data_IF_888058108540
#
_entry.id   IF_888058108540
#
_cell.length_a   1.000
_cell.length_b   1.000
_cell.length_c   1.000
_cell.angle_alpha   90.00
_cell.angle_beta   90.00
_cell.angle_gamma   90.00
#
_symmetry.space_group_name_H-M   'P 1'
#
loop_
_entity.id
_entity.type
_entity.pdbx_description
1 polymer ?
#
# COMPACT_ATOMS: atom_id res chain seq x y z
N UNK A 1 -13.75 11.31 11.78
CA UNK A 1 -12.02 10.21 11.91
C UNK A 1 -12.77 9.65 11.04
N UNK A 2 -11.65 9.52 9.66
CA UNK A 2 -11.68 9.13 8.76
C UNK A 2 -11.37 7.18 9.60
N UNK A 3 -11.76 5.82 9.38
CA UNK A 3 -11.63 5.03 9.62
C UNK A 3 -10.39 4.65 8.34
N UNK A 4 -10.26 4.68 7.49
CA UNK A 4 -9.62 4.65 6.00
C UNK A 4 -8.08 5.53 6.21
N UNK A 5 -7.69 6.25 7.09
CA UNK A 5 -6.19 6.58 7.33
C UNK A 5 -5.65 5.96 7.10
N UNK A 6 -4.51 5.84 6.25
CA UNK A 6 -2.90 4.89 5.80
C UNK A 6 -2.36 4.73 7.28
N UNK A 7 -2.25 5.30 8.05
CA UNK A 7 -1.82 5.46 9.12
C UNK A 7 -2.52 4.20 10.16
N UNK A 8 -3.87 4.14 9.81
CA UNK A 8 -4.30 2.87 10.69
C UNK A 8 -4.07 1.54 10.03
N UNK A 9 -4.16 1.71 8.73
CA UNK A 9 -3.31 0.03 7.89
C UNK A 9 -1.94 0.30 8.28
N UNK A 10 -1.07 0.95 8.88
CA UNK A 10 -0.05 0.42 8.86
C UNK A 10 0.26 0.33 10.26
N UNK A 11 -0.55 0.80 11.20
CA UNK A 11 -0.53 0.38 12.67
C UNK A 11 -0.87 -1.14 12.88
N UNK A 12 -2.42 -1.38 12.40
CA UNK A 12 -2.95 -3.33 12.04
C UNK A 12 -1.79 -4.09 11.58
N UNK A 13 -0.61 -3.59 10.62
CA UNK A 13 0.25 -3.96 10.09
C UNK A 13 1.57 -4.35 11.25
N UNK A 14 1.58 -3.17 12.00
CA UNK A 14 2.92 -3.27 13.12
C UNK A 14 2.51 -4.58 14.13
N UNK A 15 1.26 -4.60 14.05
CA UNK A 15 0.76 -5.75 15.22
C UNK A 15 0.74 -6.98 14.73
N UNK A 16 1.07 -7.36 13.90
CA UNK A 16 0.99 -8.23 13.23
C UNK A 16 1.47 -9.68 13.66
N UNK A 17 1.49 -10.36 13.58
CA UNK A 17 2.33 -11.59 13.82
C UNK A 17 3.21 -12.04 12.47
N UNK A 18 4.42 -13.16 13.23
CA UNK A 18 5.77 -13.29 12.47
C UNK A 18 5.45 -14.40 11.00
N UNK A 19 4.06 -14.82 11.15
CA UNK A 19 3.93 -15.20 10.07
C UNK A 19 2.78 -13.93 9.00
N UNK A 20 2.49 -13.01 9.53
CA UNK A 20 2.22 -12.03 8.28
C UNK A 20 3.72 -11.13 7.88
N UNK A 21 4.79 -11.26 8.86
CA UNK A 21 5.73 -10.54 8.87
C UNK A 21 6.45 -10.92 7.33
N UNK A 22 6.68 -12.55 7.20
CA UNK A 22 7.26 -13.41 6.63
C UNK A 22 6.77 -13.15 4.85
N UNK A 23 4.68 -12.85 5.15
CA UNK A 23 4.27 -12.46 3.93
C UNK A 23 4.75 -10.70 3.01
N UNK A 24 4.99 -10.31 4.29
CA UNK A 24 5.24 -8.91 3.88
C UNK A 24 6.12 -8.84 3.58
N UNK A 25 7.80 -9.77 3.64
CA UNK A 25 8.61 -9.97 3.43
C UNK A 25 8.40 -10.60 1.74
N UNK A 26 8.12 -11.54 1.54
CA UNK A 26 7.78 -11.79 0.19
C UNK A 26 7.56 -11.19 -0.56
N UNK A 27 6.41 -10.35 -0.29
CA UNK A 27 5.62 -8.68 -0.77
C UNK A 27 7.09 -8.20 -1.36
N UNK A 28 7.54 -7.57 -0.42
CA UNK A 28 8.38 -6.66 -0.81
C UNK A 28 9.69 -7.02 -1.69
N UNK A 29 9.91 -8.24 -1.30
CA UNK A 29 10.97 -8.74 -2.11
C UNK A 29 10.73 -9.36 -3.78
N UNK A 30 9.87 -9.21 -3.96
CA UNK A 30 9.19 -9.45 -5.13
C UNK A 30 8.85 -7.99 -5.80
N UNK A 31 8.75 -6.62 -5.10
CA UNK A 31 8.84 -5.58 -5.89
C UNK A 31 10.37 -5.15 -5.81
N UNK A 32 11.48 -5.42 -4.93
CA UNK A 32 12.60 -5.40 -5.07
C UNK A 32 13.46 -6.11 -6.48
N UNK A 33 13.07 -7.19 -6.37
CA UNK A 33 13.58 -8.15 -7.92
C UNK A 33 12.91 -7.26 -8.87
N UNK A 34 11.85 -7.26 -9.29
CA UNK A 34 11.36 -6.67 -10.04
C UNK A 34 12.04 -5.01 -10.80
N UNK A 35 12.36 -4.33 -9.46
CA UNK A 35 12.78 -2.64 -9.63
C UNK A 35 14.39 -3.17 -9.56
N UNK A 36 15.08 -4.31 -9.66
CA UNK A 36 16.10 -4.54 -9.44
C UNK A 36 17.09 -4.87 -10.88
N UNK A 37 15.78 -5.84 -11.69
CA UNK A 37 15.81 -6.26 -13.40
C UNK A 37 15.76 -4.73 -14.16
N UNK A 38 14.79 -4.16 -13.90
CA UNK A 38 14.64 -2.90 -14.50
C UNK A 38 15.48 -1.69 -14.78
N UNK A 39 16.06 -1.35 -12.79
CA UNK A 39 17.05 -0.34 -12.96
C UNK A 39 18.04 -0.33 -12.12
N UNK A 40 18.46 -1.67 -12.21
CA UNK A 40 19.96 -2.24 -11.59
C UNK A 40 20.18 -2.27 -10.09
N UNK A 41 20.87 -2.54 -9.61
CA UNK A 41 21.32 -3.00 -8.08
C UNK A 41 21.57 -2.08 -7.27
N UNK A 42 21.78 -0.93 -7.75
CA UNK A 42 22.23 0.55 -6.94
C UNK A 42 21.30 1.67 -6.65
N UNK A 43 21.31 1.35 -5.24
CA UNK A 43 20.21 1.99 -4.65
C UNK A 43 20.48 3.94 -5.50
N UNK A 44 21.76 4.31 -5.35
CA UNK A 44 22.32 5.67 -5.84
C UNK A 44 22.07 5.88 -7.18
N UNK A 45 21.69 5.05 -8.01
CA UNK A 45 21.43 4.88 -9.68
C UNK A 45 19.62 4.96 -10.26
N UNK A 46 19.29 3.94 -8.66
CA UNK A 46 18.08 3.45 -8.43
C UNK A 46 17.20 4.58 -7.69
N UNK A 47 16.53 5.01 -7.89
CA UNK A 47 15.33 5.55 -6.67
C UNK A 47 14.70 5.12 -6.38
N UNK A 48 13.26 4.06 -7.11
CA UNK A 48 12.37 3.35 -6.90
C UNK A 48 13.14 2.08 -5.78
N UNK A 49 14.59 1.75 -5.99
CA UNK A 49 15.33 0.48 -5.50
C UNK A 49 15.35 1.26 -3.69
N UNK A 50 15.52 2.47 -3.66
CA UNK A 50 16.10 3.46 -2.57
C UNK A 50 14.70 3.48 -1.68
N UNK A 51 13.91 3.92 -1.78
CA UNK A 51 12.81 3.46 -1.64
C UNK A 51 11.77 2.52 -0.75
N UNK A 52 11.91 1.43 -1.89
CA UNK A 52 11.89 -0.08 -1.31
C UNK A 52 12.60 -0.36 -0.69
N UNK A 53 13.86 -0.30 -0.29
CA UNK A 53 14.54 -0.79 0.73
C UNK A 53 14.55 0.22 1.99
N UNK A 54 13.68 1.53 1.93
CA UNK A 54 13.70 2.50 3.12
C UNK A 54 11.92 2.01 3.55
N UNK A 55 11.02 1.06 1.98
CA UNK A 55 9.84 0.35 2.98
C UNK A 55 10.16 -1.28 4.03
N UNK A 56 11.18 -1.71 2.92
CA UNK A 56 11.92 -3.05 4.14
C UNK A 56 12.20 -2.80 5.39
N UNK A 57 12.67 -1.85 5.55
CA UNK A 57 13.50 -1.35 6.79
C UNK A 57 12.31 -0.74 7.42
N UNK A 58 11.56 -0.27 7.42
CA UNK A 58 10.32 0.49 8.37
C UNK A 58 9.69 -0.70 8.68
N UNK A 59 8.99 -1.67 7.51
CA UNK A 59 8.77 -3.03 8.18
C UNK A 59 9.72 -4.02 8.76
N UNK A 60 10.55 -3.83 9.37
CA UNK A 60 11.19 -4.60 10.10
C UNK A 60 12.16 -6.10 9.36
N UNK A 61 12.29 -5.34 7.78
CA UNK A 61 13.38 -6.40 7.04
C UNK A 61 14.60 -6.27 7.34
N UNK A 62 15.07 -7.78 7.86
CA UNK A 62 16.21 -7.86 8.31
C UNK A 62 17.49 -7.23 6.90
N UNK A 63 18.64 -6.28 6.97
CA UNK A 63 18.87 -5.51 5.90
C UNK A 63 19.80 -7.18 4.91
N UNK A 64 20.65 -8.03 5.45
CA UNK A 64 20.80 -9.50 5.34
C UNK A 64 19.85 -9.63 4.12
N UNK A 65 18.72 -9.78 4.52
CA UNK A 65 17.67 -10.32 3.82
C UNK A 65 17.02 -9.49 2.37
N UNK A 66 17.49 -7.87 2.43
CA UNK A 66 17.44 -7.12 1.80
C UNK A 66 18.72 -7.31 0.88
N UNK A 67 19.60 -6.99 1.11
CA UNK A 67 21.05 -7.66 0.21
C UNK A 67 20.57 -8.82 -0.34
N UNK A 68 20.11 -10.08 0.13
CA UNK A 68 20.15 -11.47 -0.58
C UNK A 68 19.31 -11.60 -1.83
N UNK A 69 18.08 -10.65 -1.48
CA UNK A 69 17.05 -10.47 -2.63
C UNK A 69 17.66 -9.61 -3.67
N UNK A 70 18.20 -8.39 -3.74
CA UNK A 70 19.32 -7.38 -4.66
C UNK A 70 20.21 -8.18 -5.36
N UNK A 71 21.14 -9.10 -4.37
CA UNK A 71 22.04 -9.69 -5.49
C UNK A 71 21.34 -10.47 -6.19
N UNK A 72 20.33 -11.40 -5.65
CA UNK A 72 19.90 -12.28 -6.34
C UNK A 72 19.10 -11.66 -7.64
N UNK A 73 18.67 -11.16 -7.91
CA UNK A 73 17.96 -10.58 -8.33
C UNK A 73 18.87 -9.71 -9.98
N UNK A 74 19.99 -8.99 -9.36
CA UNK A 74 21.25 -9.02 -10.14
C UNK A 74 21.98 -9.83 -10.65
N UNK A 75 22.08 -11.09 -10.27
CA UNK A 75 22.98 -11.71 -10.39
C UNK A 75 22.38 -13.16 -11.39
N UNK A 76 21.57 -12.48 -11.92
CA UNK A 76 20.49 -13.83 -12.23
C UNK A 76 19.91 -15.15 -12.03
N UNK A 77 20.01 -15.11 -11.14
CA UNK A 77 19.48 -16.01 -10.26
C UNK A 77 18.24 -16.34 -9.75
N UNK A 78 17.70 -15.51 -10.30
CA UNK A 78 15.68 -15.61 -9.99
C UNK A 78 15.23 -15.69 -11.63
N UNK A 79 14.77 -16.39 -12.00
CA UNK A 79 14.24 -16.99 -13.32
C UNK A 79 12.79 -17.01 -13.05
N UNK A 80 12.05 -15.89 -11.90
CA UNK A 80 11.07 -15.76 -12.10
C UNK A 80 10.32 -14.42 -13.00
N UNK A 81 9.34 -14.23 -13.60
CA UNK A 81 9.06 -13.04 -14.25
C UNK A 81 8.07 -12.71 -13.95
N UNK A 82 8.28 -12.02 -13.13
CA UNK A 82 6.92 -10.95 -12.60
C UNK A 82 6.14 -9.49 -13.47
N UNK A 83 4.98 -9.59 -13.39
CA UNK A 83 4.05 -8.98 -14.03
C UNK A 83 3.10 -8.18 -13.11
N UNK A 84 3.05 -7.57 -13.01
CA UNK A 84 1.99 -6.29 -12.89
C UNK A 84 0.59 -6.62 -13.19
N UNK A 85 -0.63 -7.03 -12.90
CA UNK A 85 -1.65 -7.22 -13.25
C UNK A 85 -2.63 -5.94 -12.17
N UNK A 86 -3.56 -5.65 -12.51
CA UNK A 86 -4.83 -4.96 -11.37
C UNK A 86 -6.12 -5.41 -11.83
N UNK A 87 -6.78 -5.79 -10.70
CA UNK A 87 -8.61 -6.37 -11.03
C UNK A 87 -9.36 -5.43 -10.18
N UNK A 88 -10.08 -5.34 -10.81
CA UNK A 88 -11.25 -4.30 -10.40
C UNK A 88 -12.69 -5.06 -10.29
N UNK A 89 -13.18 -4.83 -8.97
CA UNK A 89 -14.63 -5.08 -9.18
C UNK A 89 -15.66 -4.35 -7.81
N UNK A 90 -16.40 -5.42 -7.85
CA UNK A 90 -17.23 -4.92 -6.41
C UNK A 90 -17.18 -5.93 -5.68
N UNK A 91 -17.18 -5.88 -4.46
CA UNK A 91 -17.38 -6.62 -3.11
C UNK A 91 -18.75 -6.28 -2.33
N UNK A 92 -19.11 -7.08 -1.32
CA UNK A 92 -20.56 -6.96 -1.02
C UNK A 92 -21.33 -5.80 -0.60
N UNK A 93 -22.28 -5.46 -1.42
CA UNK A 93 -23.65 -4.24 -1.39
C UNK A 93 -22.45 -3.37 -1.94
N UNK A 94 -21.59 -3.55 -3.26
CA UNK A 94 -21.29 -2.53 -4.04
C UNK A 94 -20.13 -1.76 -3.78
N UNK A 95 -19.15 -2.07 -2.56
CA UNK A 95 -18.13 -1.38 -1.90
C UNK A 95 -17.17 -1.78 -3.20
N UNK A 96 -16.47 -1.14 -4.11
CA UNK A 96 -15.62 -0.61 -5.09
C UNK A 96 -14.08 -1.23 -4.31
N UNK A 97 -13.36 -2.36 -5.16
CA UNK A 97 -12.28 -2.83 -4.95
C UNK A 97 -11.60 -2.37 -6.31
N UNK A 98 -10.05 -2.23 -5.71
CA UNK A 98 -9.01 -2.22 -6.48
C UNK A 98 -7.79 -2.87 -6.41
N UNK A 99 -7.20 -4.27 -6.45
CA UNK A 99 -6.32 -5.23 -6.55
C UNK A 99 -5.25 -5.89 -7.44
N UNK A 100 -3.91 -4.88 -6.94
CA UNK A 100 -2.68 -4.55 -7.38
C UNK A 100 -2.30 -5.94 -7.19
N UNK A 101 -1.69 -6.90 -8.14
CA UNK A 101 -0.87 -7.75 -8.27
C UNK A 101 0.70 -8.27 -8.84
N UNK A 102 1.74 -8.49 -8.19
CA UNK A 102 2.62 -8.96 -8.80
C UNK A 102 3.14 -11.14 -8.74
N UNK A 103 2.93 -10.93 -10.00
CA UNK A 103 2.97 -12.60 -10.59
C UNK A 103 3.79 -12.77 -11.08
N UNK A 104 3.80 -14.48 -10.81
CA UNK A 104 4.95 -14.83 -12.43
C UNK A 104 3.34 -16.00 -13.05
N UNK A 105 2.31 -16.08 -12.61
CA UNK A 105 1.60 -17.00 -12.86
C UNK A 105 -0.10 -15.97 -13.16
N UNK A 106 -0.23 -14.97 -14.05
CA UNK A 106 -1.54 -14.22 -14.46
C UNK A 106 -2.80 -15.62 -13.85
N UNK A 107 -2.85 -16.85 -15.19
CA UNK A 107 -3.85 -17.46 -14.43
C UNK A 107 -4.00 -17.90 -13.29
N UNK A 108 -3.43 -18.61 -12.52
CA UNK A 108 -3.43 -18.52 -11.22
C UNK A 108 -3.94 -17.26 -10.29
N UNK A 109 -2.90 -16.54 -10.29
CA UNK A 109 -3.69 -15.20 -9.60
C UNK A 109 -5.40 -14.52 -9.79
N UNK A 110 -5.14 -14.66 -11.24
CA UNK A 110 -6.72 -14.07 -11.68
C UNK A 110 -8.17 -15.44 -11.48
N UNK A 111 -7.23 -16.14 -11.16
CA UNK A 111 -8.11 -17.49 -10.88
C UNK A 111 -9.16 -17.46 -9.37
N UNK A 112 -7.76 -16.85 -8.43
CA UNK A 112 -7.60 -17.02 -6.75
C UNK A 112 -8.36 -15.61 -6.33
N UNK A 113 -7.94 -14.58 -7.35
CA UNK A 113 -8.73 -13.38 -7.04
C UNK A 113 -10.42 -13.70 -7.22
N UNK A 114 -10.75 -13.93 -8.40
CA UNK A 114 -11.89 -14.40 -8.75
C UNK A 114 -12.91 -14.90 -7.94
N UNK A 115 -12.30 -16.21 -7.57
CA UNK A 115 -12.48 -17.09 -6.14
C UNK A 115 -13.15 -16.42 -5.42
N UNK A 116 -12.25 -15.42 -4.98
CA UNK A 116 -12.51 -14.47 -3.30
C UNK A 116 -13.18 -13.73 -3.34
N UNK A 117 -13.66 -13.12 -4.94
CA UNK A 117 -14.77 -12.16 -4.72
C UNK A 117 -16.00 -13.13 -4.66
N UNK A 118 -16.20 -13.86 -5.69
CA UNK A 118 -17.77 -14.88 -6.26
C UNK A 118 -17.41 -15.52 -4.53
N UNK A 119 -16.79 -15.88 -3.66
CA UNK A 119 -16.71 -16.99 -2.40
C UNK A 119 -17.57 -15.60 -1.28
N UNK A 120 -17.11 -14.58 -1.67
CA UNK A 120 -17.56 -13.41 0.15
C UNK A 120 -18.54 -12.48 -1.16
N UNK A 121 -19.04 -13.12 -1.81
CA UNK A 121 -20.43 -12.36 -2.19
C UNK A 121 -20.29 -11.18 -3.17
N UNK A 122 -19.18 -11.06 -3.89
CA UNK A 122 -18.92 -9.94 -4.37
C UNK A 122 -18.60 -10.24 -6.66
N UNK A 123 -18.41 -9.37 -7.13
CA UNK A 123 -18.43 -9.84 -8.60
C UNK A 123 -16.67 -9.10 -9.35
N UNK A 124 -16.03 -10.13 -9.73
CA UNK A 124 -14.94 -8.96 -10.38
C UNK A 124 -15.33 -8.46 -12.17
N UNK A 125 -15.20 -7.58 -11.62
CA UNK A 125 -15.77 -6.48 -13.48
C UNK A 125 -14.29 -6.54 -14.60
N UNK A 126 -14.61 -5.69 -14.76
CA UNK A 126 -13.78 -5.55 -16.12
C UNK A 126 -12.92 -4.36 -15.60
N UNK A 127 -11.96 -4.14 -16.15
CA UNK A 127 -10.38 -3.23 -16.47
C UNK A 127 -11.44 -1.71 -16.32
N UNK A 128 -11.18 -0.77 -15.82
CA UNK A 128 -11.41 0.23 -15.69
C UNK A 128 -12.98 0.61 -14.85
N UNK A 129 -13.70 -0.78 -14.30
CA UNK A 129 -15.12 -0.79 -13.96
C UNK A 129 -15.40 0.12 -12.41
N UNK A 130 -14.17 0.62 -11.44
CA UNK A 130 -13.64 1.28 -10.42
C UNK A 130 -12.94 2.21 -10.74
N UNK A 131 -12.19 1.98 -11.15
CA UNK A 131 -10.81 3.06 -10.93
C UNK A 131 -10.81 4.27 -11.54
N UNK A 132 -11.93 4.91 -11.65
CA UNK A 132 -12.42 6.46 -11.98
C UNK A 132 -12.89 7.11 -10.64
N UNK A 133 -13.17 5.95 -9.86
CA UNK A 133 -13.47 6.60 -8.29
C UNK A 133 -12.17 6.54 -7.52
N UNK A 134 -11.06 6.30 -7.55
CA UNK A 134 -10.25 6.43 -6.87
C UNK A 134 -9.14 7.65 -7.68
N UNK A 135 -8.43 8.74 -6.96
CA UNK A 135 -7.43 9.76 -7.28
C UNK A 135 -6.51 8.83 -6.94
N UNK A 136 -5.51 8.85 -7.34
CA UNK A 136 -3.73 8.87 -7.11
C UNK A 136 -3.39 10.13 -6.16
N UNK A 137 -2.80 9.43 -4.91
CA UNK A 137 -2.34 10.72 -4.50
C UNK A 137 -0.76 10.30 -3.53
N UNK A 138 -0.14 11.23 -3.57
CA UNK A 138 0.91 10.81 -2.58
C UNK A 138 0.64 10.96 -1.24
N UNK A 139 0.98 10.05 -0.42
CA UNK A 139 0.57 9.67 1.15
C UNK A 139 2.34 9.73 2.24
N UNK A 140 2.38 11.20 2.59
CA UNK A 140 3.22 11.11 3.75
C UNK A 140 2.93 10.68 5.22
N UNK A 141 3.33 9.73 5.93
CA UNK A 141 3.24 9.30 7.45
C UNK A 141 4.17 9.57 7.86
N UNK A 142 3.95 11.21 9.09
CA UNK A 142 4.67 11.65 10.15
C UNK A 142 4.35 11.34 11.63
N UNK A 143 5.08 10.35 12.10
CA UNK A 143 5.23 10.07 13.48
C UNK A 143 4.57 11.93 14.57
N UNK A 144 3.76 11.59 15.27
CA UNK A 144 3.71 12.73 15.94
C UNK A 144 4.18 12.50 17.30
N UNK A 145 4.91 13.11 17.93
CA UNK A 145 5.35 13.04 19.12
C UNK A 145 5.54 14.71 19.35
N UNK A 146 4.16 14.97 19.44
CA UNK A 146 3.36 16.20 20.32
C UNK A 146 4.19 17.30 19.02
N UNK A 147 3.79 17.22 18.01
CA UNK A 147 4.11 18.17 16.93
C UNK A 147 3.09 19.03 17.10
N UNK A 148 3.44 20.34 16.81
CA UNK A 148 2.47 21.61 16.46
C UNK A 148 1.89 20.98 15.87
N UNK A 149 0.09 21.26 15.50
CA UNK A 149 -0.63 21.15 14.66
C UNK A 149 -0.74 22.26 13.14
N UNK A 150 -0.36 23.47 13.62
CA UNK A 150 -0.34 24.44 12.55
C UNK A 150 0.76 25.09 12.07
N UNK A 151 2.10 24.72 13.27
CA UNK A 151 3.60 24.40 12.95
C UNK A 151 3.59 23.31 11.64
N UNK A 152 3.08 21.90 11.27
CA UNK A 152 3.08 21.04 10.14
C UNK A 152 2.45 21.59 9.23
N UNK A 153 1.40 22.07 9.60
CA UNK A 153 0.10 22.68 8.61
C UNK A 153 0.88 23.82 7.64
N UNK A 154 1.45 24.67 7.99
CA UNK A 154 2.45 25.39 7.50
C UNK A 154 3.95 25.01 6.79
N UNK A 155 4.45 23.99 7.14
CA UNK A 155 5.42 23.12 6.44
C UNK A 155 5.12 22.55 5.43
N UNK A 156 3.95 22.03 5.74
CA UNK A 156 3.53 20.56 4.79
C UNK A 156 2.68 21.38 3.60
N UNK A 157 2.07 22.88 3.53
CA UNK A 157 1.83 23.75 2.35
C UNK A 157 2.84 24.30 1.89
N UNK A 158 4.48 24.60 2.08
CA UNK A 158 5.50 24.99 1.87
C UNK A 158 5.70 24.08 1.07
N UNK A 159 5.47 22.94 1.02
CA UNK A 159 5.65 21.88 0.09
C UNK A 159 4.94 20.98 -0.78
N UNK A 160 3.40 21.70 -0.88
CA UNK A 160 2.36 21.90 -1.70
C UNK A 160 1.47 20.38 -1.46
N UNK A 161 1.53 20.38 -0.50
CA UNK A 161 0.06 19.79 0.45
C UNK A 161 -0.92 19.81 0.24
N UNK A 162 -2.00 18.95 0.09
CA UNK A 162 -3.65 18.95 -0.50
C UNK A 162 -4.07 19.01 0.93
N UNK A 163 -3.84 18.02 1.45
CA UNK A 163 -4.14 17.81 2.93
C UNK A 163 -3.64 17.41 3.71
N UNK A 164 -4.25 17.42 5.21
CA UNK A 164 -3.77 17.04 6.23
C UNK A 164 -4.39 16.83 7.58
N UNK A 165 -4.16 15.29 8.12
CA UNK A 165 -4.80 14.92 8.98
C UNK A 165 -3.93 14.28 10.20
N UNK A 166 -4.27 14.90 11.57
CA UNK A 166 -3.31 14.73 12.86
C UNK A 166 -4.04 13.90 13.68
N UNK A 167 -3.57 12.61 13.92
CA UNK A 167 -3.68 11.65 14.76
C UNK A 167 -2.98 11.82 15.99
N UNK A 168 -3.37 11.18 17.39
CA UNK A 168 -2.58 11.22 18.44
C UNK A 168 -0.86 10.77 18.35
N UNK A 169 -1.18 9.57 17.09
CA UNK A 169 0.81 8.72 16.95
C UNK A 169 1.06 9.21 15.94
N UNK A 170 0.48 10.09 14.87
CA UNK A 170 0.78 9.96 13.40
C UNK A 170 0.03 11.25 12.67
N UNK A 171 0.35 12.16 11.85
CA UNK A 171 -0.02 12.78 10.60
C UNK A 171 0.25 11.97 9.25
N UNK A 172 -1.14 12.27 8.78
CA UNK A 172 -1.64 11.69 7.95
C UNK A 172 -1.35 13.30 6.62
N UNK A 173 -0.57 13.45 5.58
CA UNK A 173 -0.26 13.96 4.92
C UNK A 173 -0.54 13.77 3.32
N UNK A 174 -1.71 14.45 2.67
CA UNK A 174 -1.67 14.25 0.96
C UNK A 174 -1.12 14.95 0.23
N UNK A 175 -0.66 14.85 -1.23
CA UNK A 175 -0.13 15.59 -1.96
C UNK A 175 -0.13 14.76 -3.48
N UNK A 176 0.33 15.86 -4.14
CA UNK A 176 0.75 15.50 -5.73
C UNK A 176 1.98 14.97 -5.87
N UNK A 177 3.12 15.60 -5.61
CA UNK A 177 4.20 15.65 -5.59
C UNK A 177 4.84 15.01 -4.26
N UNK A 178 4.69 13.77 -3.86
CA UNK A 178 5.47 12.86 -2.87
C UNK A 178 7.14 12.99 -2.94
N UNK A 179 7.51 13.00 -3.49
CA UNK A 179 9.12 13.34 -3.38
C UNK A 179 9.33 14.78 -2.83
N UNK A 180 8.93 15.80 -2.91
CA UNK A 180 8.98 16.94 -2.58
C UNK A 180 8.43 17.10 -1.60
N UNK A 181 7.79 17.19 -1.23
CA UNK A 181 7.07 16.84 0.42
C UNK A 181 7.90 15.52 1.40
N UNK A 182 8.28 14.47 0.90
CA UNK A 182 8.79 13.64 1.77
C UNK A 182 10.14 14.45 1.96
N UNK A 183 11.07 15.06 1.06
CA UNK A 183 12.54 15.96 1.34
C UNK A 183 12.23 17.10 1.96
N UNK A 184 11.16 17.93 1.33
CA UNK A 184 11.16 19.05 2.48
C UNK A 184 10.65 18.78 3.69
N UNK A 185 9.73 17.96 4.08
CA UNK A 185 9.28 17.68 5.79
C UNK A 185 10.49 17.10 6.31
N UNK A 186 11.11 16.06 5.66
CA UNK A 186 12.50 15.64 5.93
C UNK A 186 13.72 16.63 6.52
N UNK A 187 13.85 17.28 5.54
CA UNK A 187 14.98 18.52 5.79
C UNK A 187 14.33 19.55 6.80
N UNK A 188 13.03 19.62 7.24
CA UNK A 188 12.80 20.42 8.28
C UNK A 188 12.66 19.78 9.55
N UNK A 189 13.36 18.33 9.51
CA UNK A 189 13.35 17.35 10.72
C UNK A 189 12.43 16.39 11.04
N UNK A 190 11.36 16.60 10.32
CA UNK A 190 10.25 15.51 10.56
C UNK A 190 10.59 13.84 10.51
N UNK A 191 10.55 13.36 11.39
CA UNK A 191 10.25 11.40 11.46
C UNK A 191 9.18 11.41 10.49
N UNK A 192 9.66 10.65 8.91
CA UNK A 192 8.80 9.75 8.56
C UNK A 192 9.19 8.91 8.50
N UNK A 193 7.46 8.02 8.88
CA UNK A 193 6.77 6.79 9.07
C UNK A 193 6.91 5.91 7.72
N UNK A 194 6.27 6.66 6.73
CA UNK A 194 5.77 6.01 5.47
C UNK A 194 5.82 7.23 4.42
N UNK A 195 6.11 7.17 3.18
CA UNK A 195 5.97 8.15 2.18
C UNK A 195 5.50 7.03 0.95
N UNK A 196 4.43 6.85 0.18
CA UNK A 196 4.41 5.98 -1.14
C UNK A 196 2.63 6.39 -1.78
N UNK A 197 2.77 6.60 -2.86
CA UNK A 197 1.51 6.79 -3.67
C UNK A 197 0.15 5.87 -3.13
N UNK A 198 -0.81 6.15 -3.16
CA UNK A 198 -1.97 5.89 -2.91
C UNK A 198 -3.02 6.12 -3.90
N UNK A 199 -4.01 5.30 -3.38
CA UNK A 199 -5.59 5.18 -4.31
C UNK A 199 -6.70 5.83 -3.39
N UNK A 200 -6.82 7.16 -3.43
CA UNK A 200 -7.74 7.70 -2.43
C UNK A 200 -9.40 7.76 -3.33
N UNK A 201 -10.42 7.04 -2.74
CA UNK A 201 -11.36 7.06 -2.89
C UNK A 201 -11.67 8.36 -3.00
N UNK A 202 -13.20 8.60 -3.85
CA UNK A 202 -13.53 9.99 -4.03
C UNK A 202 -14.89 9.92 -3.71
N UNK A 203 -15.21 8.67 -3.24
CA UNK A 203 -16.51 8.60 -2.46
C UNK A 203 -16.64 7.23 -1.78
N UNK A 204 -17.45 6.80 -0.52
CA UNK A 204 -17.33 6.15 0.26
C UNK A 204 -18.47 5.31 0.51
N UNK A 205 -18.63 4.23 0.35
CA UNK A 205 -19.69 3.24 0.90
C UNK A 205 -19.91 2.82 2.15
N UNK A 206 -20.81 2.62 2.73
CA UNK A 206 -20.82 2.42 4.24
C UNK A 206 -21.83 1.15 4.42
N UNK A 207 -21.24 0.34 4.82
CA UNK A 207 -21.87 -1.45 5.23
C UNK A 207 -22.50 -1.24 6.74
N UNK A 208 -23.42 -1.74 6.94
CA UNK A 208 -25.00 -1.61 8.00
C UNK A 208 -25.41 -3.11 8.50
N UNK A 209 -24.79 -3.91 7.84
CA UNK A 209 -25.91 -5.30 7.82
C UNK A 209 -24.28 -6.22 7.99
N UNK A 210 -24.59 -6.98 9.17
CA UNK A 210 -23.41 -7.63 9.68
C UNK A 210 -22.90 -8.45 8.66
N UNK A 211 -24.05 -9.29 7.92
CA UNK A 211 -23.47 -10.33 7.13
C UNK A 211 -22.40 -9.93 6.33
N UNK A 212 -22.69 -8.09 5.80
CA UNK A 212 -21.68 -7.89 4.73
C UNK A 212 -21.11 -7.33 5.47
N UNK A 213 -20.74 -7.40 6.38
CA UNK A 213 -19.71 -6.24 7.33
C UNK A 213 -18.68 -7.73 7.28
N UNK A 214 -19.09 -8.96 7.63
CA UNK A 214 -18.14 -10.11 7.75
C UNK A 214 -17.60 -10.64 6.49
N UNK A 215 -18.39 -10.62 5.56
CA UNK A 215 -17.95 -11.22 4.05
C UNK A 215 -17.02 -9.86 3.54
N UNK A 216 -17.36 -8.66 3.88
CA UNK A 216 -16.04 -7.94 3.33
C UNK A 216 -14.65 -8.16 3.94
N UNK A 217 -14.48 -8.17 5.69
CA UNK A 217 -13.41 -8.66 6.06
C UNK A 217 -12.66 -9.98 5.47
N UNK A 218 -14.08 -10.83 5.46
CA UNK A 218 -13.38 -12.27 5.00
C UNK A 218 -12.26 -11.96 3.65
N UNK A 219 -13.01 -11.35 2.48
CA UNK A 219 -12.68 -10.96 1.49
C UNK A 219 -11.28 -10.61 1.11
N UNK A 220 -11.36 -9.31 2.19
CA UNK A 220 -9.88 -8.01 2.10
C UNK A 220 -8.85 -9.11 2.92
N UNK A 221 -9.53 -10.17 4.05
CA UNK A 221 -8.04 -10.75 4.94
C UNK A 221 -7.62 -11.99 3.64
N UNK A 222 -8.40 -12.68 2.71
CA UNK A 222 -8.27 -13.83 1.32
C UNK A 222 -7.35 -13.00 0.77
N UNK A 223 -7.46 -11.38 0.07
CA UNK A 223 -6.76 -10.95 -0.77
C UNK A 223 -5.79 -10.51 -0.28
N UNK A 224 -5.23 -10.27 1.02
CA UNK A 224 -4.19 -9.41 1.59
C UNK A 224 -3.26 -10.47 2.01
N UNK A 225 -3.59 -11.92 2.18
CA UNK A 225 -2.85 -12.90 2.57
C UNK A 225 -2.43 -13.62 1.16
N UNK A 226 -2.83 -13.38 0.10
CA UNK A 226 -2.40 -14.07 -1.11
C UNK A 226 -0.87 -13.17 -1.40
N UNK A 227 -0.20 -13.99 -1.78
CA UNK A 227 1.48 -13.24 -1.99
C UNK A 227 1.83 -12.68 -3.57
N UNK A 228 0.63 -13.24 -4.01
CA UNK A 228 0.73 -12.63 -5.74
C UNK A 228 0.26 -10.98 -5.22
N UNK A 229 -0.70 -10.89 -4.67
CA UNK A 229 -1.65 -9.42 -4.09
C UNK A 229 -0.29 -8.46 -3.20
N UNK A 230 -0.02 -7.19 -4.27
CA UNK A 230 0.34 -6.40 -3.32
C UNK A 230 -0.16 -5.29 -2.53
N UNK A 231 -1.01 -4.63 -3.37
CA UNK A 231 -2.02 -3.95 -2.59
C UNK A 231 -3.94 -4.13 -2.72
N UNK A 232 -4.42 -3.94 -1.66
CA UNK A 232 -5.73 -3.74 -1.73
C UNK A 232 -6.10 -2.34 -1.23
N UNK A 233 -7.26 -1.71 -2.34
CA UNK A 233 -7.84 -0.33 -2.30
C UNK A 233 -9.11 -0.28 -2.22
N UNK A 234 -10.02 -0.35 -1.31
CA UNK A 234 -11.71 0.00 -1.32
C UNK A 234 -12.16 1.51 -0.98
N UNK A 235 -13.42 1.83 -0.89
CA UNK A 235 -14.35 2.49 -0.72
C UNK A 235 -14.69 2.38 0.38
N UNK A 236 -14.93 1.47 1.00
CA UNK A 236 -15.57 1.13 2.57
C UNK A 236 -15.09 1.98 3.27
N UNK A 237 -16.48 2.32 3.91
CA UNK A 237 -15.90 3.18 5.11
C UNK A 237 -16.45 2.33 6.38
N UNK A 238 -15.45 2.44 7.05
CA UNK A 238 -15.38 1.25 8.51
C UNK A 238 -16.12 2.53 9.17
N UNK A 239 -17.00 2.54 9.73
CA UNK A 239 -17.60 3.43 11.39
C UNK A 239 -17.11 2.12 12.14
N UNK A 240 -16.83 3.21 12.96
CA UNK A 240 -15.98 2.16 14.61
C UNK A 240 -17.90 2.09 15.06
#
# INVERSE_FOLDING_TARGET
MSGHSKWNNIKRKKEATDAAKGKIFTKIGREITVCVKEGGPDPNNNAKLRDLIAKAKSNNVPNDNIERVIKKAAGGGDKNNYETMVYEGYGPNGVALIVECLTDNKNRTAGDVRHYFDKFGGNLGTSGCVSFMFASKGIVIVENNGIDEDTLMEDAFEFEADDLSVEEEAAEISCADLSALREGLSSKGYNILSAEVDRIPSTYTTLTDEEHIKKMNLLLEHLEDNDDVQNVYHNWEITE
#
